data_IF_566058970754
#
_entry.id   IF_566058970754
#
_cell.length_a   1.000
_cell.length_b   1.000
_cell.length_c   1.000
_cell.angle_alpha   90.00
_cell.angle_beta   90.00
_cell.angle_gamma   90.00
#
_symmetry.space_group_name_H-M   'P 1'
#
loop_
_entity.id
_entity.type
_entity.pdbx_description
1 polymer ?
#
# COMPACT_ATOMS: atom_id res chain seq x y z
N UNK A 1 4.68 -30.80 13.77
CA UNK A 1 5.52 -30.46 13.31
C UNK A 1 5.29 -29.95 11.96
N UNK A 2 5.94 -29.13 11.44
CA UNK A 2 5.41 -28.82 10.21
C UNK A 2 7.03 -29.04 9.42
N UNK A 3 6.51 -29.96 8.04
CA UNK A 3 7.56 -30.46 7.46
C UNK A 3 7.56 -30.22 6.37
N UNK A 4 8.40 -30.55 5.26
CA UNK A 4 8.71 -30.49 3.90
C UNK A 4 9.55 -31.95 3.75
N UNK A 5 8.94 -32.63 3.09
CA UNK A 5 9.16 -34.38 2.85
C UNK A 5 8.52 -34.57 1.68
N UNK A 6 8.48 -34.02 0.93
CA UNK A 6 7.59 -34.83 -0.63
C UNK A 6 6.20 -35.04 -0.41
N UNK A 7 5.73 -34.54 0.40
CA UNK A 7 4.22 -34.47 0.76
C UNK A 7 3.48 -33.16 1.32
N UNK A 8 2.47 -33.04 0.04
CA UNK A 8 1.36 -31.79 0.89
C UNK A 8 0.27 -32.83 1.84
N UNK A 9 -0.35 -32.57 3.03
CA UNK A 9 -1.20 -33.13 3.70
C UNK A 9 -1.04 -32.11 4.95
N UNK A 10 -2.37 -30.98 5.01
CA UNK A 10 -2.57 -29.96 5.76
C UNK A 10 -2.73 -31.03 7.33
N UNK A 11 -3.68 -31.83 7.38
CA UNK A 11 -4.17 -32.84 8.49
C UNK A 11 -2.95 -33.46 9.66
N UNK A 12 -1.72 -33.73 8.63
CA UNK A 12 -0.53 -34.15 9.11
C UNK A 12 0.46 -33.07 9.51
N UNK A 13 0.25 -31.84 8.86
CA UNK A 13 1.50 -30.58 9.27
C UNK A 13 2.41 -31.11 8.01
N UNK A 14 1.99 -31.54 6.94
CA UNK A 14 3.23 -31.48 5.36
C UNK A 14 2.16 -30.63 4.74
N UNK A 15 3.91 -29.91 4.25
CA UNK A 15 3.56 -28.63 3.53
C UNK A 15 4.63 -28.50 2.37
N UNK A 16 5.00 -29.52 1.47
CA UNK A 16 6.13 -29.67 0.38
C UNK A 16 4.81 -29.38 -1.06
N UNK A 17 5.93 -28.91 -1.91
CA UNK A 17 5.64 -28.58 -2.97
C UNK A 17 6.43 -29.63 -4.06
N UNK A 18 7.35 -30.16 -3.47
CA UNK A 18 8.05 -30.87 -4.64
C UNK A 18 7.69 -32.02 -5.00
N UNK A 19 6.83 -32.71 -4.29
CA UNK A 19 6.16 -34.11 -5.14
C UNK A 19 5.50 -33.88 -6.49
N UNK A 20 5.92 -34.97 -7.51
CA UNK A 20 4.98 -35.34 -8.62
C UNK A 20 3.28 -34.70 -8.63
N UNK A 21 3.37 -33.86 -9.16
CA UNK A 21 1.91 -32.84 -9.80
C UNK A 21 1.82 -31.95 -8.75
N UNK A 22 2.69 -31.69 -8.18
CA UNK A 22 3.09 -30.31 -7.27
C UNK A 22 2.28 -29.96 -6.21
N UNK A 23 1.60 -28.60 -5.67
CA UNK A 23 0.98 -28.56 -4.23
C UNK A 23 -0.37 -27.99 -5.00
N UNK A 24 -0.24 -27.93 -6.42
CA UNK A 24 -1.32 -27.30 -7.05
C UNK A 24 -1.10 -25.39 -7.00
N UNK A 25 -2.02 -24.78 -7.69
CA UNK A 25 -1.89 -23.36 -7.95
C UNK A 25 -3.29 -22.37 -7.62
N UNK A 26 -3.12 -20.95 -7.03
CA UNK A 26 -4.07 -19.76 -6.82
C UNK A 26 -4.88 -19.94 -8.52
N UNK A 27 -5.94 -19.24 -8.21
CA UNK A 27 -6.85 -19.13 -9.60
C UNK A 27 -6.10 -17.88 -10.48
N UNK A 28 -5.29 -16.87 -9.82
CA UNK A 28 -4.32 -15.99 -10.80
C UNK A 28 -3.16 -16.66 -11.62
N UNK A 29 -3.20 -18.37 -11.12
CA UNK A 29 -1.76 -19.10 -11.69
C UNK A 29 -0.30 -19.15 -11.27
N UNK A 30 -0.39 -18.52 -9.82
CA UNK A 30 0.66 -18.36 -9.01
C UNK A 30 1.03 -20.06 -8.53
N UNK A 31 1.79 -20.56 -8.62
CA UNK A 31 1.84 -22.12 -7.73
C UNK A 31 2.05 -21.86 -6.34
N UNK A 32 1.58 -22.90 -5.15
CA UNK A 32 2.12 -22.85 -3.98
C UNK A 32 3.22 -23.42 -3.43
N UNK A 33 3.94 -22.80 -3.19
CA UNK A 33 5.30 -23.27 -2.08
C UNK A 33 4.89 -23.38 -0.57
N UNK A 34 5.91 -23.79 -0.24
CA UNK A 34 5.46 -24.58 1.38
C UNK A 34 4.92 -22.99 2.27
N UNK A 35 5.66 -21.84 1.50
CA UNK A 35 5.09 -20.64 2.15
C UNK A 35 3.51 -20.49 2.25
N UNK A 36 3.45 -20.47 1.04
CA UNK A 36 2.06 -20.51 0.52
C UNK A 36 0.97 -21.22 1.52
N UNK A 37 1.84 -22.51 1.43
CA UNK A 37 0.88 -24.08 1.50
C UNK A 37 0.64 -23.58 3.29
N UNK A 38 1.57 -23.54 4.22
CA UNK A 38 0.89 -23.15 5.89
C UNK A 38 0.13 -21.81 5.39
N UNK A 39 0.25 -20.72 4.96
CA UNK A 39 -0.25 -19.92 4.97
C UNK A 39 -2.28 -19.50 4.63
N UNK A 40 -2.20 -20.34 3.48
CA UNK A 40 -3.55 -21.11 3.06
C UNK A 40 -3.81 -21.95 4.36
N UNK A 41 -3.13 -22.53 5.42
CA UNK A 41 -3.61 -23.22 6.47
C UNK A 41 -3.97 -22.35 7.59
N UNK A 42 -3.29 -21.54 8.22
CA UNK A 42 -3.14 -21.13 9.42
C UNK A 42 -3.19 -19.56 9.28
N UNK A 43 -3.44 -19.06 8.05
CA UNK A 43 -4.17 -17.53 7.82
C UNK A 43 -4.88 -16.82 8.37
N UNK A 44 -5.95 -17.55 8.18
CA UNK A 44 -7.21 -17.12 9.25
C UNK A 44 -6.85 -17.01 10.39
N UNK A 45 -6.59 -17.89 11.27
CA UNK A 45 -6.33 -17.91 13.06
C UNK A 45 -5.13 -16.69 12.69
N UNK A 46 -4.52 -16.54 12.28
CA UNK A 46 -3.41 -15.46 12.49
C UNK A 46 -4.00 -14.20 12.40
N UNK A 47 -4.88 -13.62 11.03
CA UNK A 47 -5.39 -12.27 10.46
C UNK A 47 -6.97 -12.90 11.11
N UNK A 48 -7.53 -13.67 11.31
CA UNK A 48 -9.16 -13.52 11.85
C UNK A 48 -9.99 -12.39 11.01
N UNK A 49 -9.14 -12.17 9.84
CA UNK A 49 -10.32 -11.36 8.60
C UNK A 49 -9.67 -11.97 7.17
N UNK A 50 -10.76 -12.51 6.68
CA UNK A 50 -10.14 -13.02 5.62
C UNK A 50 -9.63 -11.88 4.27
N UNK A 51 -9.87 -10.99 4.20
CA UNK A 51 -9.43 -9.66 3.60
C UNK A 51 -8.05 -9.42 3.90
N UNK A 52 -7.58 -9.27 5.14
CA UNK A 52 -6.46 -9.04 5.76
C UNK A 52 -5.52 -10.32 5.30
N UNK A 53 -6.04 -11.31 5.40
CA UNK A 53 -5.51 -12.95 5.10
C UNK A 53 -5.19 -12.86 3.18
N UNK A 54 -5.72 -12.16 2.70
CA UNK A 54 -5.85 -11.86 0.72
C UNK A 54 -4.51 -10.89 0.85
N UNK A 55 -4.81 -9.69 1.41
CA UNK A 55 -3.53 -8.14 0.85
C UNK A 55 -2.00 -8.87 1.34
N UNK A 56 -1.63 -9.71 2.67
CA UNK A 56 -0.89 -10.14 2.87
C UNK A 56 -0.42 -11.73 1.79
N UNK A 57 -1.20 -12.26 1.34
CA UNK A 57 -1.01 -13.62 0.56
C UNK A 57 -0.69 -12.97 -1.09
N UNK A 58 -1.49 -11.95 -1.16
CA UNK A 58 -0.73 -11.30 -2.38
C UNK A 58 0.46 -10.21 -2.54
N UNK A 59 0.93 -9.55 -1.08
CA UNK A 59 1.75 -8.78 -1.06
C UNK A 59 2.95 -9.20 -0.63
N UNK A 60 2.93 -10.41 0.11
CA UNK A 60 4.35 -11.32 0.93
C UNK A 60 4.64 -12.63 0.22
N UNK A 61 3.32 -13.48 0.31
CA UNK A 61 2.95 -15.08 0.10
C UNK A 61 3.84 -15.34 -1.36
N UNK A 62 2.77 -14.72 -2.47
CA UNK A 62 2.84 -14.72 -3.42
C UNK A 62 4.22 -14.69 -4.11
N UNK A 63 5.17 -13.61 -4.04
CA UNK A 63 5.69 -13.09 -4.60
C UNK A 63 7.04 -14.44 -4.41
N UNK A 64 7.16 -14.78 -3.02
CA UNK A 64 7.99 -15.64 -2.42
C UNK A 64 7.54 -17.00 -3.32
N UNK A 65 6.35 -17.90 -3.05
CA UNK A 65 5.98 -18.99 -3.44
C UNK A 65 6.18 -18.86 -4.98
N UNK A 66 6.07 -17.68 -5.97
CA UNK A 66 6.42 -17.84 -7.16
C UNK A 66 8.16 -17.59 -7.59
N UNK A 67 8.93 -17.01 -6.89
CA UNK A 67 10.09 -17.34 -6.98
C UNK A 67 10.72 -18.48 -6.19
N UNK A 68 10.56 -19.67 -5.94
CA UNK A 68 10.86 -20.53 -5.19
C UNK A 68 10.03 -21.56 -6.43
N UNK A 69 9.11 -21.45 -6.72
CA UNK A 69 8.13 -22.43 -7.85
C UNK A 69 9.20 -22.10 -9.82
N UNK A 70 9.95 -20.99 -9.77
CA UNK A 70 10.84 -20.45 -10.36
C UNK A 70 9.88 -19.78 -11.64
N UNK A 71 8.82 -19.26 -10.91
CA UNK A 71 8.02 -18.65 -12.03
C UNK A 71 8.32 -17.02 -12.08
N UNK A 72 8.72 -16.20 -12.93
CA UNK A 72 9.43 -14.85 -12.97
C UNK A 72 7.87 -14.00 -13.04
N UNK A 73 8.17 -13.31 -12.04
CA UNK A 73 6.63 -11.69 -11.93
C UNK A 73 7.46 -10.29 -11.98
N UNK A 74 8.87 -10.81 -13.14
CA UNK A 74 8.87 -9.35 -13.54
C UNK A 74 10.04 -9.59 -15.05
N UNK A 75 10.33 -8.75 -15.54
CA UNK A 75 11.65 -8.84 -16.23
C UNK A 75 12.70 -7.79 -16.96
N UNK A 76 13.86 -8.04 -16.37
CA UNK A 76 14.93 -7.61 -16.29
C UNK A 76 14.95 -5.90 -17.68
N UNK A 77 14.63 -4.28 -17.45
CA UNK A 77 14.77 -3.39 -18.65
C UNK A 77 15.71 -3.38 -18.25
N UNK A 78 17.04 -3.35 -18.14
CA UNK A 78 18.40 -2.98 -18.66
C UNK A 78 19.31 -4.38 -18.18
N UNK A 79 20.22 -4.69 -19.45
CA UNK A 79 20.95 -5.86 -19.56
C UNK A 79 21.88 -6.08 -18.22
N UNK A 80 21.68 -7.64 -17.74
CA UNK A 80 22.67 -8.20 -16.50
C UNK A 80 22.34 -7.34 -15.40
N UNK A 81 21.25 -6.37 -15.18
CA UNK A 81 20.94 -5.58 -14.00
C UNK A 81 19.41 -6.58 -13.69
N UNK A 82 19.29 -6.84 -12.09
CA UNK A 82 17.92 -7.55 -12.17
C UNK A 82 17.44 -7.08 -10.37
N UNK A 83 16.47 -6.54 -10.36
CA UNK A 83 16.37 -6.69 -8.84
C UNK A 83 16.36 -7.64 -7.35
N UNK A 84 16.92 -6.99 -6.45
CA UNK A 84 17.14 -7.39 -5.41
C UNK A 84 16.37 -7.82 -4.35
N UNK A 85 15.60 -8.90 -4.42
CA UNK A 85 14.25 -9.46 -3.67
C UNK A 85 14.35 -10.03 -2.48
N UNK A 86 13.79 -10.25 -1.80
CA UNK A 86 13.60 -11.01 -0.63
C UNK A 86 14.47 -12.50 -0.53
N UNK A 87 13.80 -13.18 -1.88
CA UNK A 87 14.77 -14.64 -1.88
C UNK A 87 16.07 -14.05 -1.33
N UNK A 88 16.59 -13.17 -2.34
CA UNK A 88 18.30 -13.02 -2.64
C UNK A 88 18.91 -12.59 -1.17
N UNK A 89 18.19 -11.93 -0.22
CA UNK A 89 18.36 -11.10 1.10
C UNK A 89 18.57 -12.61 1.90
N UNK A 90 17.41 -14.01 1.65
CA UNK A 90 17.99 -15.36 2.19
C UNK A 90 19.17 -15.70 2.10
N UNK A 91 19.27 -15.99 0.84
CA UNK A 91 20.24 -16.62 0.16
C UNK A 91 21.18 -16.72 0.27
N UNK A 92 21.89 -15.12 0.56
CA UNK A 92 23.09 -14.24 0.73
C UNK A 92 23.20 -14.53 2.20
N UNK A 93 22.53 -14.65 3.01
CA UNK A 93 22.40 -14.90 4.42
C UNK A 93 22.63 -17.13 4.52
N UNK A 94 22.38 -17.43 3.68
CA UNK A 94 22.54 -19.24 3.75
C UNK A 94 23.32 -19.06 3.82
N UNK A 95 24.01 -20.78 4.57
CA UNK A 95 25.56 -20.81 4.33
C UNK A 95 26.11 -20.99 3.10
N UNK A 96 27.21 -21.53 2.92
CA UNK A 96 27.35 -22.44 1.53
C UNK A 96 28.35 -23.08 1.91
N UNK A 97 28.75 -23.80 1.01
CA UNK A 97 30.13 -25.03 1.35
C UNK A 97 31.36 -24.35 1.63
N UNK A 98 31.62 -23.46 1.95
CA UNK A 98 32.79 -22.67 2.56
C UNK A 98 32.40 -22.39 4.12
N UNK A 99 31.29 -22.09 4.81
CA UNK A 99 30.72 -21.88 5.58
C UNK A 99 31.03 -22.70 6.31
N UNK A 100 31.23 -22.58 7.92
CA UNK A 100 31.29 -23.55 9.16
C UNK A 100 30.03 -23.53 10.05
N UNK A 101 29.16 -22.48 9.76
CA UNK A 101 27.47 -22.46 10.17
C UNK A 101 26.67 -23.39 9.03
N UNK A 102 26.28 -24.09 9.84
CA UNK A 102 24.65 -24.71 9.30
C UNK A 102 23.71 -24.13 9.08
N UNK A 103 22.40 -24.59 8.25
CA UNK A 103 21.36 -24.15 7.67
C UNK A 103 20.43 -23.85 8.58
N UNK A 104 20.18 -24.94 9.61
CA UNK A 104 18.94 -25.10 11.10
C UNK A 104 19.40 -23.74 12.00
N UNK A 105 20.85 -23.82 12.12
CA UNK A 105 21.26 -22.49 12.87
C UNK A 105 20.95 -20.89 12.29
N UNK A 106 21.31 -20.70 10.83
CA UNK A 106 21.17 -19.49 10.47
C UNK A 106 19.55 -19.76 10.15
N UNK A 107 18.63 -20.77 10.02
CA UNK A 107 17.29 -20.10 10.06
C UNK A 107 16.69 -19.92 11.38
N UNK A 108 17.45 -20.37 12.56
CA UNK A 108 16.64 -19.89 13.84
C UNK A 108 16.76 -18.81 14.07
N UNK A 109 18.22 -18.29 13.86
CA UNK A 109 18.71 -16.90 13.73
C UNK A 109 18.68 -15.39 12.98
N UNK A 110 17.31 -16.03 11.80
CA UNK A 110 16.36 -15.24 10.89
C UNK A 110 15.26 -14.90 11.31
N UNK A 111 14.60 -16.83 12.19
CA UNK A 111 13.70 -16.52 12.69
C UNK A 111 12.66 -15.06 13.25
N UNK A 112 13.12 -14.09 14.18
CA UNK A 112 13.05 -13.41 15.07
C UNK A 112 13.31 -12.15 13.85
N UNK A 113 13.96 -12.11 12.88
CA UNK A 113 13.48 -10.99 12.00
C UNK A 113 12.30 -11.28 11.19
N UNK A 114 12.40 -12.65 10.45
CA UNK A 114 10.94 -13.09 9.84
C UNK A 114 9.64 -12.40 10.34
N UNK A 115 9.52 -13.37 11.42
CA UNK A 115 8.09 -12.78 12.53
C UNK A 115 7.90 -11.46 12.60
N UNK A 116 9.15 -10.64 12.67
CA UNK A 116 8.66 -9.12 12.61
C UNK A 116 8.28 -8.86 11.11
N UNK A 117 8.94 -8.92 10.17
CA UNK A 117 8.24 -8.88 8.86
C UNK A 117 6.90 -9.39 8.54
N UNK A 118 5.98 -10.32 8.48
CA UNK A 118 5.01 -10.95 8.56
C UNK A 118 4.08 -10.78 9.64
N UNK A 119 4.50 -10.37 10.81
CA UNK A 119 3.52 -10.03 12.26
C UNK A 119 3.07 -8.10 11.70
N UNK A 120 4.19 -7.23 10.89
CA UNK A 120 4.22 -6.09 10.62
C UNK A 120 3.28 -6.12 9.00
N UNK A 121 3.51 -6.79 8.45
CA UNK A 121 2.98 -7.17 7.31
C UNK A 121 0.98 -6.99 7.62
N UNK A 122 0.93 -7.88 8.39
CA UNK A 122 -0.61 -8.76 8.92
C UNK A 122 -0.86 -7.19 9.66
N UNK A 123 -0.43 -6.49 10.73
CA UNK A 123 -1.09 -5.15 11.35
C UNK A 123 -1.04 -4.21 10.40
N UNK A 124 -0.26 -3.86 9.47
CA UNK A 124 -0.34 -3.35 8.10
C UNK A 124 -1.52 -3.00 7.55
N UNK A 125 -1.79 -4.43 6.92
CA UNK A 125 -3.23 -4.43 6.07
C UNK A 125 -4.54 -4.41 7.20
N UNK A 126 -4.49 -4.66 8.34
CA UNK A 126 -5.47 -4.20 9.70
C UNK A 126 -5.35 -2.92 9.17
N UNK A 127 -4.42 -2.29 9.60
CA UNK A 127 -4.56 -0.35 9.72
C UNK A 127 -5.54 0.26 8.85
N UNK A 128 -4.87 -0.27 7.36
CA UNK A 128 -5.67 -0.08 5.71
C UNK A 128 -6.77 -0.07 5.73
N UNK A 129 -7.23 -1.66 6.28
CA UNK A 129 -9.12 -1.46 6.18
C UNK A 129 -9.02 -0.45 6.68
N UNK A 130 -9.17 -0.92 8.46
CA UNK A 130 -9.28 0.16 9.39
C UNK A 130 -9.48 1.90 8.93
N UNK A 131 -8.21 2.19 8.10
CA UNK A 131 -8.46 3.93 7.35
C UNK A 131 -9.37 3.54 6.65
N UNK A 132 -9.45 2.59 5.53
CA UNK A 132 -10.49 2.43 4.63
C UNK A 132 -11.97 3.08 5.34
N UNK A 133 -12.34 2.50 6.18
CA UNK A 133 -13.81 2.79 7.41
C UNK A 133 -13.52 4.33 7.90
N UNK A 134 -12.15 4.90 8.17
CA UNK A 134 -12.46 6.34 8.35
C UNK A 134 -13.04 6.98 7.17
N UNK A 135 -12.30 6.98 6.40
CA UNK A 135 -12.38 7.44 4.92
C UNK A 135 -14.09 7.20 4.78
N UNK A 136 -14.54 6.57 4.64
CA UNK A 136 -15.98 6.87 4.68
C UNK A 136 -16.90 6.89 5.77
N UNK A 137 -16.67 7.03 6.71
CA UNK A 137 -17.02 7.55 7.94
C UNK A 137 -16.73 9.48 8.01
N UNK A 138 -15.93 9.93 7.19
CA UNK A 138 -15.55 11.07 6.84
C UNK A 138 -16.60 11.37 5.67
N UNK A 139 -16.43 10.57 4.59
CA UNK A 139 -17.19 10.91 3.71
C UNK A 139 -18.79 10.94 4.07
N UNK A 140 -19.35 9.94 5.00
CA UNK A 140 -20.75 10.11 5.43
C UNK A 140 -21.31 11.31 6.41
N UNK A 141 -20.43 11.60 7.42
CA UNK A 141 -20.88 12.76 8.12
C UNK A 141 -20.33 14.40 7.53
N UNK A 142 -19.64 13.91 5.97
CA UNK A 142 -19.55 15.41 5.25
C UNK A 142 -20.64 16.00 4.94
N UNK A 143 -21.02 17.32 5.53
CA UNK A 143 -21.93 18.42 5.21
C UNK A 143 -21.88 18.68 3.86
N UNK A 144 -21.17 18.74 3.45
CA UNK A 144 -20.67 18.99 2.07
C UNK A 144 -19.52 17.93 1.18
N UNK A 145 -20.31 16.94 0.53
CA UNK A 145 -19.25 15.87 -0.01
C UNK A 145 -18.61 16.17 -1.07
N UNK A 146 -18.52 17.14 -1.27
CA UNK A 146 -17.54 17.64 -2.77
C UNK A 146 -16.14 18.17 -1.89
N UNK A 147 -16.07 18.45 -0.92
CA UNK A 147 -15.14 18.63 0.13
C UNK A 147 -14.98 17.29 1.34
N UNK A 148 -13.99 16.47 1.57
CA UNK A 148 -14.20 15.62 2.45
C UNK A 148 -12.60 16.10 3.30
N UNK A 149 -12.88 15.85 4.39
CA UNK A 149 -11.41 16.24 5.37
C UNK A 149 -11.73 14.75 6.02
N UNK A 150 -10.12 14.72 6.14
CA UNK A 150 -9.83 13.23 7.00
C UNK A 150 -8.64 13.76 7.93
N UNK A 151 -8.72 13.51 9.05
CA UNK A 151 -7.93 13.75 10.34
C UNK A 151 -6.46 13.45 10.09
N UNK A 152 -6.23 11.97 9.07
CA UNK A 152 -4.93 11.81 9.00
C UNK A 152 -4.98 11.22 7.53
N UNK A 153 -3.44 10.92 6.87
CA UNK A 153 -3.31 10.76 5.70
C UNK A 153 -3.80 9.67 5.10
N UNK A 154 -5.33 9.25 5.25
CA UNK A 154 -5.26 7.67 5.02
C UNK A 154 -5.08 7.52 3.59
N UNK A 155 -5.67 6.46 3.25
CA UNK A 155 -5.62 5.58 1.55
C UNK A 155 -6.97 5.56 1.11
N UNK A 156 -7.08 7.38 0.88
CA UNK A 156 -8.79 7.64 0.38
C UNK A 156 -8.77 7.38 -0.97
N UNK A 157 -8.05 7.33 -2.17
CA UNK A 157 -8.32 7.28 -3.44
C UNK A 157 -8.70 6.18 -3.62
N UNK A 158 -8.91 4.84 -3.05
CA UNK A 158 -9.66 3.65 -3.31
C UNK A 158 -11.57 3.86 -2.71
N UNK A 159 -11.28 4.46 -2.21
CA UNK A 159 -12.80 4.44 -1.36
C UNK A 159 -13.33 5.89 -1.61
N UNK A 160 -13.20 7.10 -2.14
CA UNK A 160 -13.27 8.27 -2.55
C UNK A 160 -13.77 8.42 -3.88
N UNK A 161 -12.86 8.23 -4.48
CA UNK A 161 -12.54 7.47 -6.20
C UNK A 161 -13.88 6.57 -6.55
N UNK A 162 -14.77 5.80 -5.73
CA UNK A 162 -16.32 5.31 -6.35
C UNK A 162 -17.11 6.22 -6.52
N UNK A 163 -17.01 7.22 -5.53
CA UNK A 163 -18.18 8.59 -5.29
C UNK A 163 -18.31 9.23 -6.56
N UNK A 164 -19.12 10.02 -6.90
CA UNK A 164 -19.03 10.85 -7.72
C UNK A 164 -18.70 12.43 -7.31
N UNK A 165 -19.35 12.58 -6.15
CA UNK A 165 -19.48 14.24 -5.16
C UNK A 165 -17.88 14.75 -5.28
N UNK A 166 -17.28 13.64 -4.20
CA UNK A 166 -16.03 14.47 -4.13
C UNK A 166 -14.99 15.12 -4.78
N UNK A 167 -14.84 15.96 -4.43
CA UNK A 167 -13.99 17.33 -5.87
C UNK A 167 -12.05 17.16 -4.92
N UNK A 168 -12.75 17.41 -4.07
CA UNK A 168 -11.15 17.63 -3.23
C UNK A 168 -11.33 17.06 -1.30
N UNK A 169 -9.80 16.90 -1.60
CA UNK A 169 -9.75 15.83 -0.20
C UNK A 169 -8.91 16.58 0.64
N UNK A 170 -9.12 17.10 1.70
CA UNK A 170 -8.08 17.82 2.88
C UNK A 170 -7.64 16.71 4.18
N UNK A 171 -6.13 17.04 4.30
CA UNK A 171 -5.71 15.87 5.23
C UNK A 171 -4.25 16.14 5.53
N UNK A 172 -3.89 16.45 6.88
CA UNK A 172 -2.52 16.76 7.11
C UNK A 172 -1.20 15.69 6.35
N UNK A 173 -0.21 16.37 6.16
CA UNK A 173 0.65 15.95 5.84
C UNK A 173 1.76 15.19 7.12
N UNK A 174 1.65 13.92 6.40
CA UNK A 174 2.70 12.99 7.54
C UNK A 174 3.72 13.55 8.59
N UNK A 175 4.55 14.58 7.33
CA UNK A 175 5.68 14.43 8.01
C UNK A 175 6.07 15.96 8.14
N UNK A 176 5.03 16.83 8.17
CA UNK A 176 5.72 18.74 7.91
C UNK A 176 4.81 19.86 8.54
N UNK A 177 3.76 18.83 9.03
CA UNK A 177 2.29 19.69 9.97
C UNK A 177 1.60 20.65 9.04
N UNK A 178 2.33 20.72 7.73
CA UNK A 178 0.79 21.23 6.81
C UNK A 178 -0.11 20.39 6.34
N UNK A 179 -1.28 20.95 6.14
CA UNK A 179 -2.71 20.73 5.25
C UNK A 179 -2.27 20.25 4.03
N UNK A 180 -2.46 19.37 3.36
CA UNK A 180 -2.47 18.90 1.74
C UNK A 180 -4.34 19.16 1.21
N UNK A 181 -4.67 19.69 -0.07
CA UNK A 181 -5.41 19.73 -0.72
C UNK A 181 -5.36 19.08 -1.94
N UNK A 182 -5.74 17.84 -1.50
CA UNK A 182 -5.62 16.95 -2.86
C UNK A 182 -6.78 17.05 -3.99
N UNK A 183 -6.77 17.05 -4.75
CA UNK A 183 -7.70 17.08 -6.30
C UNK A 183 -7.85 15.27 -6.17
N UNK A 184 -9.69 15.17 -6.13
CA UNK A 184 -9.78 13.64 -6.83
C UNK A 184 -9.73 13.51 -8.23
N UNK A 185 -8.97 12.20 -8.74
CA UNK A 185 -8.86 11.80 -10.13
C UNK A 185 -10.24 11.31 -10.37
N UNK A 186 -10.63 11.36 -12.09
CA UNK A 186 -11.88 11.01 -12.68
C UNK A 186 -11.44 9.89 -12.70
N UNK A 187 -10.16 9.33 -13.28
CA UNK A 187 -9.68 7.58 -13.15
C UNK A 187 -8.79 7.39 -12.08
N UNK A 188 -9.03 6.93 -10.69
CA UNK A 188 -8.11 5.96 -10.22
C UNK A 188 -6.98 5.67 -10.47
N UNK A 189 -7.21 4.54 -11.80
CA UNK A 189 -5.92 3.56 -12.39
C UNK A 189 -5.67 4.60 -13.52
N UNK A 190 -5.73 5.35 -14.52
CA UNK A 190 -5.39 5.99 -15.34
C UNK A 190 -4.80 7.50 -14.56
N UNK A 191 -4.84 7.88 -13.81
CA UNK A 191 -4.05 8.75 -13.23
C UNK A 191 -3.72 9.94 -13.62
N UNK A 192 -4.26 10.90 -14.59
CA UNK A 192 -3.91 12.05 -15.28
C UNK A 192 -4.91 12.60 -15.84
N UNK A 193 -6.30 12.85 -14.73
CA UNK A 193 -7.43 14.31 -15.42
C UNK A 193 -8.27 13.92 -14.00
N UNK A 194 -8.39 14.80 -13.44
CA UNK A 194 -8.90 15.24 -12.24
C UNK A 194 -10.11 15.77 -12.66
N UNK A 195 -11.17 16.02 -11.49
CA UNK A 195 -12.59 16.35 -11.08
C UNK A 195 -12.71 17.64 -11.33
N UNK A 196 -11.41 18.41 -10.36
CA UNK A 196 -11.12 19.81 -10.60
C UNK A 196 -10.06 19.49 -10.52
N UNK A 197 -9.47 21.38 -10.71
CA UNK A 197 -8.23 21.90 -10.89
C UNK A 197 -8.06 23.13 -9.92
N UNK A 198 -6.97 22.89 -9.16
CA UNK A 198 -7.03 24.68 -8.67
C UNK A 198 -6.81 25.83 -9.83
N UNK A 199 -7.15 27.28 -9.82
CA UNK A 199 -7.11 27.89 -10.34
C UNK A 199 -5.93 28.27 -10.91
N UNK A 200 -5.85 29.11 -12.73
CA UNK A 200 -4.47 28.88 -12.93
C UNK A 200 -3.49 30.05 -12.32
N UNK A 201 -3.99 31.25 -11.55
CA UNK A 201 -3.55 31.90 -11.26
C UNK A 201 -2.61 31.68 -10.12
N UNK A 202 -3.48 30.43 -9.05
CA UNK A 202 -2.75 29.74 -7.86
C UNK A 202 -1.47 28.95 -8.48
N UNK A 203 -1.32 28.18 -9.89
CA UNK A 203 -0.39 27.00 -9.94
C UNK A 203 0.76 27.45 -10.43
N UNK A 204 1.65 26.67 -9.30
CA UNK A 204 3.18 27.28 -9.17
C UNK A 204 3.27 28.08 -8.18
N UNK A 205 2.76 29.00 -7.80
CA UNK A 205 2.59 29.98 -6.53
C UNK A 205 3.04 29.52 -5.01
N UNK A 206 3.91 30.28 -4.50
CA UNK A 206 4.11 29.50 -2.91
C UNK A 206 4.23 30.94 -1.75
N UNK A 207 4.11 30.42 -0.59
CA UNK A 207 3.73 31.43 0.21
C UNK A 207 3.52 32.84 -0.20
N UNK A 208 4.29 33.58 0.31
CA UNK A 208 3.76 35.03 0.35
C UNK A 208 2.55 35.62 -0.91
N UNK A 209 3.25 34.69 -2.34
CA UNK A 209 2.87 34.79 -3.38
C UNK A 209 1.32 34.49 -3.35
N UNK A 210 1.41 33.23 -3.12
CA UNK A 210 -0.05 32.08 -3.33
C UNK A 210 -0.78 33.30 -2.22
N UNK A 211 -0.48 33.50 -0.77
CA UNK A 211 -1.27 33.96 0.15
C UNK A 211 -1.74 34.87 -0.21
N UNK A 212 -1.05 36.06 -0.98
CA UNK A 212 -1.87 37.50 -1.30
C UNK A 212 -2.71 36.94 -2.65
N UNK A 213 -2.42 36.09 -3.24
CA UNK A 213 -3.73 35.53 -4.37
C UNK A 213 -5.15 34.86 -4.03
N UNK A 214 -4.60 34.00 -3.10
CA UNK A 214 -5.61 33.27 -2.28
C UNK A 214 -6.39 33.89 -1.18
N UNK A 215 -5.88 35.13 -0.89
CA UNK A 215 -6.60 35.92 0.28
C UNK A 215 -6.26 35.02 1.59
N UNK A 216 -4.88 34.46 1.71
CA UNK A 216 -5.37 33.11 3.28
C UNK A 216 -3.83 33.13 3.32
N UNK A 217 -3.22 34.06 4.48
CA UNK A 217 -2.45 34.37 4.96
C UNK A 217 -1.30 33.45 5.18
N UNK A 218 -1.72 31.32 5.29
CA UNK A 218 -1.23 30.35 5.94
C UNK A 218 -0.91 29.46 4.42
N UNK A 219 -1.45 29.96 3.28
CA UNK A 219 -1.24 29.52 2.48
C UNK A 219 0.39 29.64 1.84
N UNK A 220 0.41 27.92 1.70
CA UNK A 220 1.96 27.18 1.37
C UNK A 220 2.62 27.41 0.17
N UNK A 221 2.13 26.68 -0.83
CA UNK A 221 2.32 26.02 -2.23
C UNK A 221 0.82 25.42 -2.91
N UNK A 222 1.03 26.00 -4.05
CA UNK A 222 0.05 24.89 -5.15
C UNK A 222 1.00 24.50 -6.49
N UNK A 223 0.73 23.31 -6.74
CA UNK A 223 1.32 22.90 -7.46
C UNK A 223 1.05 23.17 -9.12
N UNK A 224 2.16 23.42 -9.97
CA UNK A 224 2.13 23.76 -11.21
C UNK A 224 0.95 23.51 -12.08
N UNK A 225 0.81 21.82 -12.05
CA UNK A 225 -0.34 21.59 -12.66
C UNK A 225 -1.70 21.68 -11.62
N UNK A 226 -1.73 21.97 -11.09
CA UNK A 226 -3.27 22.15 -10.04
C UNK A 226 -4.01 21.56 -9.71
N UNK A 227 -3.47 20.08 -9.06
CA UNK A 227 -3.85 19.08 -8.75
C UNK A 227 -3.75 18.67 -6.83
N UNK A 228 -2.97 19.48 -6.50
CA UNK A 228 -2.78 19.84 -5.37
C UNK A 228 -2.16 20.88 -4.60
N UNK A 229 -2.27 21.63 -3.29
CA UNK A 229 -1.51 22.60 -2.69
C UNK A 229 -1.62 22.10 -1.11
N UNK A 230 -1.54 23.21 -1.00
CA UNK A 230 -0.81 23.02 0.88
C UNK A 230 -1.08 24.35 1.15
N UNK A 231 -1.30 24.39 2.71
CA UNK A 231 -1.67 25.60 3.50
C UNK A 231 -1.13 25.17 5.09
N UNK A 232 -0.59 25.84 5.78
CA UNK A 232 0.06 25.69 7.39
C UNK A 232 -1.12 25.04 8.50
N UNK A 233 -2.61 25.32 8.20
CA UNK A 233 -3.51 25.16 8.85
C UNK A 233 -4.74 24.61 8.26
N UNK A 234 -5.29 23.97 8.79
CA UNK A 234 -6.88 23.07 8.77
C UNK A 234 -7.77 24.31 8.29
N UNK A 235 -7.93 25.26 8.12
CA UNK A 235 -8.96 26.23 8.48
C UNK A 235 -8.46 27.13 7.02
N UNK A 236 -7.08 26.99 7.02
CA UNK A 236 -6.44 27.71 5.77
C UNK A 236 -6.64 26.61 4.91
N UNK A 237 -6.42 25.63 4.90
CA UNK A 237 -6.81 24.29 3.84
C UNK A 237 -8.25 24.26 3.49
N UNK A 238 -9.11 24.53 4.19
CA UNK A 238 -11.14 24.04 4.15
C UNK A 238 -10.83 25.74 3.43
N UNK A 239 -10.58 27.18 3.95
CA UNK A 239 -10.92 28.14 2.94
C UNK A 239 -10.24 28.11 1.45
N UNK A 240 -9.21 27.55 1.52
CA UNK A 240 -8.56 27.36 -0.04
C UNK A 240 -9.39 26.30 -0.96
N UNK A 241 -9.80 25.43 -0.83
CA UNK A 241 -10.54 24.26 -1.41
C UNK A 241 -12.13 25.04 -1.64
N UNK A 242 -12.74 25.69 -0.48
CA UNK A 242 -13.87 26.08 -0.85
C UNK A 242 -13.94 27.66 -1.75
N UNK A 243 -13.19 28.46 -2.03
CA UNK A 243 -12.64 28.84 -3.14
C UNK A 243 -12.58 28.42 -4.41
N UNK A 244 -12.00 27.48 -4.45
CA UNK A 244 -11.63 26.64 -5.49
C UNK A 244 -13.16 26.46 -6.05
N UNK A 245 -13.97 25.62 -5.21
CA UNK A 245 -14.89 25.13 -5.36
C UNK A 245 -16.31 26.00 -5.98
N UNK A 246 -16.25 27.27 -5.38
CA UNK A 246 -17.01 28.34 -5.43
C UNK A 246 -16.41 29.09 -7.10
N UNK A 247 -15.57 29.17 -7.60
CA UNK A 247 -14.88 29.39 -8.79
C UNK A 247 -15.01 28.42 -10.03
N UNK A 248 -15.33 27.57 -10.05
CA UNK A 248 -14.97 25.95 -10.36
C UNK A 248 -16.52 26.03 -11.21
N UNK A 249 -17.45 27.05 -11.48
CA UNK A 249 -18.43 27.02 -12.55
C UNK A 249 -18.44 27.63 -13.92
#
# INVERSE_FOLDING_TARGET
AIDVGGINDAKKGRFDHHQEGGAGQRANGIPYASFGLVWKEYASKLTKDPRIADIVDKKLVQPIDAADNGVALFSPVREGVYPYLFNNVLSALTPTWRDSANVDDTFNELLPLIKVIVLKEIEKADYFFRDLEEVRTAYTQARDKRIILLEHPYPWKSTLGKFKEPMLVIHPDQNTGEWVIACVPNDTAKGFSYRILFPVEWRGRMRAELAKITDIPDAEFCHKNGFIAKAWSKEGAVKMAEKVLRGGV
#
